data_IF_580507025445
#
_entry.id   IF_580507025445
#
_cell.length_a   1.000
_cell.length_b   1.000
_cell.length_c   1.000
_cell.angle_alpha   90.00
_cell.angle_beta   90.00
_cell.angle_gamma   90.00
#
_symmetry.space_group_name_H-M   'P 1'
#
loop_
_entity.id
_entity.type
_entity.pdbx_description
1 polymer ?
#
# COMPACT_ATOMS: atom_id res chain seq x y z
N UNK A 1 -6.65 -2.90 16.98
CA UNK A 1 -7.34 -2.24 17.81
C UNK A 1 -5.94 -1.26 18.29
N UNK A 2 -5.88 0.15 17.96
CA UNK A 2 -4.47 0.83 18.73
C UNK A 2 -4.39 0.97 20.13
N UNK A 3 -3.29 0.21 20.66
CA UNK A 3 -3.17 -0.03 21.88
C UNK A 3 -2.81 1.37 22.48
N UNK A 4 -3.63 1.21 23.82
CA UNK A 4 -3.44 2.67 24.48
C UNK A 4 -1.64 2.65 25.27
N UNK A 5 -1.28 3.45 25.26
CA UNK A 5 0.27 3.44 25.99
C UNK A 5 1.42 3.31 25.30
N UNK A 6 0.80 2.56 24.34
CA UNK A 6 2.43 2.20 23.15
C UNK A 6 2.84 2.99 22.44
N UNK A 7 3.96 3.39 22.60
CA UNK A 7 4.80 4.39 21.43
C UNK A 7 5.21 3.92 20.09
N UNK A 8 4.17 4.72 18.97
CA UNK A 8 4.44 4.77 18.00
C UNK A 8 4.85 5.86 17.62
N UNK A 9 6.10 6.38 17.23
CA UNK A 9 6.37 7.59 17.59
C UNK A 9 6.86 7.53 15.86
N UNK A 10 6.94 6.80 15.27
CA UNK A 10 6.82 6.66 13.20
C UNK A 10 5.16 6.66 12.96
N UNK A 11 4.52 6.17 13.61
CA UNK A 11 2.63 6.15 12.51
C UNK A 11 2.61 8.21 13.62
N UNK A 12 3.02 8.39 14.36
CA UNK A 12 2.45 10.03 14.72
C UNK A 12 3.44 10.54 13.87
N UNK A 13 5.11 10.64 13.20
CA UNK A 13 5.36 11.03 12.51
C UNK A 13 4.51 10.99 10.92
N UNK A 14 4.19 9.81 10.54
CA UNK A 14 3.25 9.36 9.53
C UNK A 14 1.85 10.84 9.55
N UNK A 15 1.02 10.24 10.27
CA UNK A 15 0.23 11.03 10.90
C UNK A 15 0.43 13.26 10.77
N UNK A 16 1.45 13.53 11.32
CA UNK A 16 2.28 14.61 11.38
C UNK A 16 2.39 14.81 9.88
N UNK A 17 2.65 14.19 9.46
CA UNK A 17 3.16 14.50 7.57
C UNK A 17 1.97 14.50 6.82
N UNK A 18 0.74 13.57 6.93
CA UNK A 18 -0.19 13.84 6.44
C UNK A 18 -1.21 14.89 6.68
N UNK A 19 -1.23 15.52 7.58
CA UNK A 19 -1.43 16.66 8.19
C UNK A 19 -1.19 18.03 7.72
N UNK A 20 0.54 17.91 7.60
CA UNK A 20 1.25 18.85 7.03
C UNK A 20 1.14 18.85 5.77
N UNK A 21 0.72 17.61 4.51
CA UNK A 21 0.85 17.91 3.33
C UNK A 21 -0.80 18.43 2.87
N UNK A 22 -1.62 17.87 3.68
CA UNK A 22 -3.17 18.15 3.86
C UNK A 22 -3.29 19.67 3.83
N UNK A 23 -2.74 20.60 4.91
CA UNK A 23 -2.63 21.72 5.11
C UNK A 23 -1.99 22.76 4.19
N UNK A 24 -0.92 22.01 3.40
CA UNK A 24 -0.18 23.21 2.36
C UNK A 24 -0.97 22.98 1.03
N UNK A 25 -2.55 22.40 0.99
CA UNK A 25 -3.44 22.97 -0.47
C UNK A 25 -2.82 22.05 -1.23
N UNK A 26 -2.35 20.75 -1.19
CA UNK A 26 -2.04 20.06 -2.36
C UNK A 26 -3.34 20.00 -2.84
N UNK A 27 -3.17 19.85 -4.30
CA UNK A 27 -4.33 19.60 -5.00
C UNK A 27 -5.29 18.29 -5.50
N UNK A 28 -4.77 17.86 -4.33
CA UNK A 28 -5.39 16.25 -4.43
C UNK A 28 -5.02 15.80 -2.71
N UNK A 29 -5.37 15.82 -1.78
CA UNK A 29 -5.45 14.94 -0.51
C UNK A 29 -5.11 13.53 -0.87
N UNK A 30 -5.18 13.12 -1.85
CA UNK A 30 -5.49 11.35 -1.80
C UNK A 30 -3.81 10.99 -1.72
N UNK A 31 -2.77 11.40 -2.72
CA UNK A 31 -1.56 10.23 -1.46
C UNK A 31 -1.57 10.31 -0.75
N UNK A 32 -1.49 11.81 0.07
CA UNK A 32 -0.96 11.85 1.93
C UNK A 32 -1.86 10.91 2.60
N UNK A 33 -3.05 10.61 1.99
CA UNK A 33 -4.34 9.49 3.03
C UNK A 33 -3.65 8.43 2.65
N UNK A 34 -3.26 8.16 1.56
CA UNK A 34 -3.09 6.77 0.83
C UNK A 34 -1.86 6.34 1.56
N UNK A 35 -1.05 7.17 2.03
CA UNK A 35 0.17 6.61 2.47
C UNK A 35 0.25 6.12 3.97
N UNK A 36 -0.53 7.31 4.45
CA UNK A 36 -0.99 7.20 6.02
C UNK A 36 -1.68 5.81 5.82
N UNK A 37 -2.98 5.56 5.30
CA UNK A 37 -3.67 4.00 5.33
C UNK A 37 -2.60 2.71 5.07
N UNK A 38 -1.89 3.26 4.35
CA UNK A 38 -0.79 2.06 4.45
C UNK A 38 0.25 1.85 5.38
N UNK A 39 0.96 3.67 5.93
CA UNK A 39 1.68 2.56 7.11
C UNK A 39 0.60 2.62 8.08
N UNK A 40 -0.57 2.80 8.75
CA UNK A 40 -1.30 2.19 9.73
C UNK A 40 -1.54 1.30 9.37
N UNK A 41 -2.24 0.39 8.02
CA UNK A 41 -2.19 -1.23 8.20
C UNK A 41 -0.74 -2.29 8.75
N UNK A 42 -0.12 -1.56 8.22
CA UNK A 42 1.58 -2.08 8.22
C UNK A 42 1.54 -1.98 10.02
N UNK A 43 1.62 -1.07 10.61
CA UNK A 43 1.67 -0.92 12.32
C UNK A 43 0.42 -1.99 12.86
N UNK A 44 -0.59 -2.29 12.53
CA UNK A 44 -1.64 -3.06 13.10
C UNK A 44 -1.38 -4.44 12.78
N UNK A 45 -0.12 -4.75 12.09
CA UNK A 45 0.35 -6.05 12.01
C UNK A 45 -0.23 -6.90 10.49
N UNK A 46 -0.98 -6.07 9.56
CA UNK A 46 -1.48 -6.60 8.18
C UNK A 46 -0.34 -6.23 7.39
N UNK A 47 0.82 -7.08 7.52
CA UNK A 47 1.89 -6.89 6.65
C UNK A 47 1.86 -7.75 5.79
N UNK A 48 1.06 -7.37 4.37
CA UNK A 48 0.51 -7.77 2.97
C UNK A 48 2.41 -7.22 2.66
N UNK A 49 3.08 -8.88 2.01
CA UNK A 49 4.04 -8.43 1.46
C UNK A 49 3.83 -7.85 0.08
N UNK A 50 4.27 -7.12 0.01
CA UNK A 50 4.52 -6.28 -1.48
C UNK A 50 5.60 -6.31 -2.18
N UNK A 51 5.99 -7.16 -2.45
CA UNK A 51 8.37 -7.33 -2.71
C UNK A 51 7.76 -9.14 -2.77
N UNK A 52 7.17 -9.63 -2.43
CA UNK A 52 7.26 -11.25 -2.66
C UNK A 52 6.25 -11.67 -3.46
N UNK A 53 6.23 -12.70 -4.52
CA UNK A 53 4.73 -13.62 -4.52
C UNK A 53 4.43 -14.32 -3.43
N UNK A 54 3.82 -14.45 -2.56
CA UNK A 54 2.77 -15.44 -1.87
C UNK A 54 2.94 -16.91 -2.22
N UNK A 55 2.72 -17.01 -3.30
CA UNK A 55 2.74 -18.21 -3.88
C UNK A 55 3.92 -18.98 -4.44
N UNK A 56 4.83 -18.64 -4.38
CA UNK A 56 6.12 -18.72 -4.81
C UNK A 56 7.52 -18.77 -3.95
N UNK A 57 6.92 -17.70 -3.40
CA UNK A 57 8.52 -16.67 -2.65
C UNK A 57 9.25 -15.65 -3.21
N UNK A 58 9.23 -16.09 -4.56
CA UNK A 58 9.87 -15.53 -5.27
C UNK A 58 9.85 -13.50 -5.37
N UNK A 59 10.73 -12.94 -5.66
CA UNK A 59 10.58 -11.97 -5.84
C UNK A 59 9.73 -11.02 -6.85
N UNK A 60 9.27 -9.95 -6.54
CA UNK A 60 8.27 -9.09 -7.55
C UNK A 60 8.78 -8.92 -8.88
N UNK A 61 8.63 -8.87 -9.83
CA UNK A 61 9.01 -8.53 -11.22
C UNK A 61 8.12 -7.35 -11.88
N UNK A 62 8.65 -6.62 -12.49
CA UNK A 62 8.18 -5.27 -12.66
C UNK A 62 7.28 -5.56 -13.76
N UNK A 63 7.73 -6.57 -15.05
CA UNK A 63 7.12 -7.02 -15.94
C UNK A 63 5.61 -8.40 -15.49
N UNK A 64 5.89 -8.44 -14.69
CA UNK A 64 4.76 -9.80 -14.17
C UNK A 64 3.69 -8.98 -13.79
N UNK A 65 2.55 -9.55 -13.79
CA UNK A 65 1.53 -9.16 -13.30
C UNK A 65 0.78 -10.29 -12.02
N UNK A 66 0.31 -10.01 -11.14
CA UNK A 66 -0.59 -10.38 -9.79
C UNK A 66 -1.58 -9.87 -9.62
N UNK A 67 -1.93 -10.95 -8.92
CA UNK A 67 -3.72 -11.26 -8.44
C UNK A 67 -3.85 -10.77 -6.61
N UNK A 68 -4.37 -9.87 -6.12
CA UNK A 68 -4.24 -9.75 -4.86
C UNK A 68 -5.64 -11.06 -4.49
N UNK A 69 -5.09 -11.53 -3.17
CA UNK A 69 -6.08 -12.48 -2.78
C UNK A 69 -5.95 -12.10 -1.02
N UNK A 70 -7.46 -12.34 -0.31
CA UNK A 70 -7.64 -11.79 0.96
C UNK A 70 -6.67 -13.26 1.32
N UNK A 71 -6.10 -12.34 3.03
CA UNK A 71 -5.27 -13.69 3.86
C UNK A 71 -3.78 -14.11 3.08
N UNK A 72 -3.45 -14.20 1.81
CA UNK A 72 -2.45 -14.37 1.05
C UNK A 72 -1.78 -13.59 0.60
N UNK A 73 -2.17 -12.54 0.43
CA UNK A 73 -0.93 -11.49 -0.43
C UNK A 73 -1.18 -11.61 -2.04
N UNK A 74 -0.12 -11.09 -2.55
CA UNK A 74 -0.45 -10.96 -4.03
C UNK A 74 0.30 -12.66 -4.51
N UNK A 75 -0.54 -13.16 -5.57
CA UNK A 75 -0.23 -14.58 -6.41
C UNK A 75 0.37 -13.75 -7.81
N UNK A 76 1.07 -14.33 -8.48
CA UNK A 76 1.31 -13.85 -9.83
C UNK A 76 0.16 -14.56 -10.59
N UNK A 77 0.00 -13.76 -11.67
CA UNK A 77 -1.68 -14.55 -12.81
C UNK A 77 -1.20 -13.54 -13.35
N UNK A 78 -1.89 -14.34 -14.42
CA UNK A 78 -2.46 -13.81 -15.69
C UNK A 78 -3.76 -13.38 -16.50
N UNK A 79 -4.13 -13.79 -14.85
CA UNK A 79 -6.03 -13.41 -15.38
C UNK A 79 -5.77 -11.67 -14.99
N UNK A 80 -6.60 -10.91 -15.51
CA UNK A 80 -6.78 -8.92 -15.41
C UNK A 80 -8.29 -8.76 -15.03
N UNK A 81 -7.97 -8.62 -13.48
CA UNK A 81 -9.61 -8.47 -13.08
C UNK A 81 -9.08 -6.85 -12.05
N UNK A 82 -10.00 -6.66 -11.74
CA UNK A 82 -10.33 -5.30 -10.57
C UNK A 82 -9.21 -5.77 -9.70
N UNK A 83 -8.47 -7.21 -9.25
CA UNK A 83 -7.78 -7.07 -8.03
C UNK A 83 -6.01 -7.55 -8.86
N UNK A 84 -6.20 -6.88 -10.02
CA UNK A 84 -4.88 -7.24 -10.38
C UNK A 84 -3.73 -6.08 -10.48
N UNK A 85 -2.89 -6.36 -10.62
CA UNK A 85 -1.12 -5.48 -10.38
C UNK A 85 -0.32 -5.60 -10.70
N UNK A 86 0.10 -4.73 -11.36
CA UNK A 86 1.55 -4.72 -11.87
C UNK A 86 2.58 -5.13 -11.24
N UNK A 87 4.06 -5.50 -10.97
CA UNK A 87 5.45 -5.26 -10.41
C UNK A 87 5.22 -3.99 -9.85
N UNK A 88 5.35 -2.82 -11.07
CA UNK A 88 5.28 -1.99 -10.48
C UNK A 88 4.55 -0.71 -9.64
N UNK A 89 2.85 -1.38 -9.51
CA UNK A 89 2.11 -0.95 -8.79
C UNK A 89 2.62 -1.60 -7.36
N UNK A 90 3.37 -2.80 -7.26
CA UNK A 90 3.35 -3.38 -5.60
C UNK A 90 4.76 -2.97 -5.26
N UNK A 91 5.62 -2.44 -6.03
CA UNK A 91 6.75 -1.55 -5.88
C UNK A 91 6.43 -0.30 -5.40
N UNK A 92 5.71 0.60 -5.86
CA UNK A 92 4.82 2.00 -5.74
C UNK A 92 4.60 1.77 -4.02
N UNK A 93 3.25 0.53 -3.84
CA UNK A 93 2.75 0.48 -2.67
C UNK A 93 3.51 0.15 -1.68
N UNK A 94 4.79 -0.41 -1.81
CA UNK A 94 5.74 -0.97 -1.08
C UNK A 94 6.86 0.31 -0.23
N UNK A 95 6.30 0.99 -1.05
CA UNK A 95 7.58 2.47 -0.53
C UNK A 95 6.26 3.52 -0.26
N UNK A 96 5.22 3.15 -0.46
CA UNK A 96 4.15 4.06 -0.22
C UNK A 96 4.35 5.37 -1.14
N UNK A 97 4.84 5.50 -2.59
CA UNK A 97 5.50 6.33 -2.93
C UNK A 97 4.43 6.32 -4.64
N UNK A 98 3.52 7.60 -5.20
CA UNK A 98 2.90 7.27 -6.04
C UNK A 98 2.87 8.50 -7.19
N UNK A 99 4.37 8.18 -8.20
CA UNK A 99 4.60 8.99 -8.55
C UNK A 99 3.75 9.68 -10.11
N UNK A 100 2.75 8.58 -10.38
CA UNK A 100 2.10 8.62 -11.71
C UNK A 100 0.38 8.39 -10.76
N UNK A 101 -0.26 8.50 -11.69
CA UNK A 101 -1.90 8.21 -12.05
C UNK A 101 -1.89 6.69 -11.67
N UNK A 102 -1.83 6.14 -12.24
CA UNK A 102 -1.82 4.53 -12.21
C UNK A 102 -1.35 3.89 -11.39
N UNK A 103 -0.45 4.18 -10.63
CA UNK A 103 0.34 4.07 -9.40
C UNK A 103 -0.66 4.14 -8.00
N UNK A 104 -1.39 6.00 -8.02
CA UNK A 104 -2.19 6.12 -7.33
C UNK A 104 -3.66 5.76 -7.39
N UNK A 105 -3.97 5.01 -8.32
CA UNK A 105 -5.13 3.82 -8.90
C UNK A 105 -5.04 2.82 -8.44
N UNK A 106 -3.93 2.26 -8.62
CA UNK A 106 -3.32 0.79 -8.30
C UNK A 106 -3.73 0.82 -6.80
N UNK A 107 -3.12 1.82 -5.70
CA UNK A 107 -3.16 2.63 -4.61
C UNK A 107 -4.78 1.92 -4.05
N UNK A 108 -5.16 3.08 -4.54
CA UNK A 108 -7.19 3.04 -4.33
C UNK A 108 -7.62 2.09 -4.36
N UNK A 109 -7.40 0.86 -5.26
CA UNK A 109 -7.83 -0.35 -5.25
C UNK A 109 -8.01 -1.42 -4.50
N UNK A 110 -6.39 -0.97 -3.54
CA UNK A 110 -5.89 -2.34 -2.52
C UNK A 110 -7.25 -2.44 -1.59
N UNK A 111 -7.99 -3.47 -1.22
CA UNK A 111 -8.36 -3.39 -0.75
C UNK A 111 -8.00 -3.44 0.91
N UNK A 112 -8.66 -2.32 1.46
CA UNK A 112 -8.21 -1.82 3.30
C UNK A 112 -9.32 -2.80 3.96
N UNK A 113 -8.82 -4.46 4.08
CA UNK A 113 -9.51 -4.72 5.04
C UNK A 113 -9.12 -4.84 6.50
N UNK A 114 -9.56 -4.32 7.20
CA UNK A 114 -9.41 -4.65 8.86
C UNK A 114 -9.87 -6.38 9.18
#
# INVERSE_FOLDING_TARGET
MLEHETRFSELFFDYLHCIQALARGQRSPEPALRRFELALLGHLGYGVDFLHCAGSGEPVDDTMTYRYREEKGFIASLVIDNNTFTGHHLKALASREFPDVDTLRAAKRLPVSP
#
